data_IF_394928466482
#
_entry.id   IF_394928466482
#
_cell.length_a   1.000
_cell.length_b   1.000
_cell.length_c   1.000
_cell.angle_alpha   90.00
_cell.angle_beta   90.00
_cell.angle_gamma   90.00
#
_symmetry.space_group_name_H-M   'P 1'
#
loop_
_entity.id
_entity.type
_entity.pdbx_description
1 polymer ?
#
# COMPACT_ATOMS: atom_id res chain seq x y z
N UNK A 1 -46.52 18.83 12.18
CA UNK A 1 -45.90 18.14 11.01
C UNK A 1 -44.66 18.91 10.65
N UNK A 2 -43.66 19.31 11.37
CA UNK A 2 -42.26 20.37 10.50
C UNK A 2 -41.50 19.70 9.81
N UNK A 3 -41.66 20.16 8.43
CA UNK A 3 -40.69 19.84 7.24
C UNK A 3 -39.27 20.10 7.48
N UNK A 4 -38.85 18.81 7.42
CA UNK A 4 -37.04 18.90 7.40
C UNK A 4 -37.10 19.73 5.95
N UNK A 5 -36.92 20.91 5.99
CA UNK A 5 -35.74 21.34 4.88
C UNK A 5 -34.46 21.10 4.72
N UNK A 6 -34.13 20.05 4.25
CA UNK A 6 -32.70 19.33 3.88
C UNK A 6 -32.03 20.77 2.90
N UNK A 7 -31.45 21.28 3.54
CA UNK A 7 -30.63 22.65 3.12
C UNK A 7 -29.83 21.96 2.24
N UNK A 8 -29.39 22.50 0.96
CA UNK A 8 -29.16 21.74 -0.50
C UNK A 8 -27.26 22.14 -0.43
N UNK A 9 -27.47 23.29 -0.05
CA UNK A 9 -26.30 24.45 0.15
C UNK A 9 -25.56 24.27 1.09
N UNK A 10 -25.58 23.30 2.76
CA UNK A 10 -24.63 23.03 3.55
C UNK A 10 -24.00 21.73 3.07
N UNK A 11 -25.04 20.65 2.35
CA UNK A 11 -24.36 19.49 2.05
C UNK A 11 -23.21 19.64 0.94
N UNK A 12 -23.14 20.73 0.46
CA UNK A 12 -22.27 20.82 -0.93
C UNK A 12 -20.84 21.58 -0.38
N UNK A 13 -20.98 22.70 0.78
CA UNK A 13 -19.71 23.45 1.25
C UNK A 13 -18.91 21.94 2.53
N UNK A 14 -19.81 21.27 2.79
CA UNK A 14 -19.18 20.34 3.66
C UNK A 14 -18.29 19.30 3.00
N UNK A 15 -19.04 19.16 1.97
CA UNK A 15 -18.84 17.73 1.01
C UNK A 15 -16.91 18.45 -0.08
N UNK A 16 -17.43 19.49 -0.28
CA UNK A 16 -15.76 20.35 -1.00
C UNK A 16 -15.05 20.24 0.32
N UNK A 17 -15.20 20.77 1.60
CA UNK A 17 -14.36 20.64 2.90
C UNK A 17 -13.51 19.08 3.25
N UNK A 18 -14.40 17.80 2.70
CA UNK A 18 -14.03 16.55 2.97
C UNK A 18 -12.41 16.79 1.69
N UNK A 19 -12.95 17.04 0.44
CA UNK A 19 -12.58 16.88 -0.86
C UNK A 19 -11.24 17.99 -0.55
N UNK A 20 -11.31 18.86 0.37
CA UNK A 20 -10.05 19.81 0.78
C UNK A 20 -9.27 19.78 1.10
N UNK A 21 -9.54 18.63 2.44
CA UNK A 21 -8.50 18.05 3.42
C UNK A 21 -7.90 17.11 2.52
N UNK A 22 -9.00 15.77 1.86
CA UNK A 22 -8.16 14.79 1.34
C UNK A 22 -6.79 15.23 0.58
N UNK A 23 -7.09 16.33 -0.42
CA UNK A 23 -6.10 17.16 -1.27
C UNK A 23 -5.03 18.23 -0.65
N UNK A 24 -5.52 18.67 0.06
CA UNK A 24 -4.14 19.10 1.45
C UNK A 24 -2.56 19.08 1.10
N UNK A 25 -2.88 17.38 1.82
CA UNK A 25 -1.29 17.08 2.23
C UNK A 25 -0.35 16.68 0.82
N UNK A 26 -1.61 16.07 0.08
CA UNK A 26 -0.72 15.61 -1.31
C UNK A 26 -0.46 16.69 -2.47
N UNK A 27 -1.35 17.91 -1.75
CA UNK A 27 -0.49 19.64 -2.53
C UNK A 27 0.40 19.74 -2.37
N UNK A 28 0.46 19.88 -0.99
CA UNK A 28 1.98 20.28 -0.17
C UNK A 28 3.04 19.42 -0.20
N UNK A 29 2.62 18.31 -0.39
CA UNK A 29 4.20 16.80 -0.70
C UNK A 29 4.01 17.69 -2.20
N UNK A 30 3.58 17.84 -3.27
CA UNK A 30 3.61 18.39 -4.55
C UNK A 30 4.67 19.59 -4.36
N UNK A 31 4.04 20.86 -3.43
CA UNK A 31 4.98 21.65 -3.81
C UNK A 31 6.38 21.61 -2.79
N UNK A 32 6.60 20.94 -2.22
CA UNK A 32 7.82 20.49 -1.53
C UNK A 32 8.56 20.19 -2.51
N UNK A 33 8.18 18.91 -3.55
CA UNK A 33 8.87 18.33 -4.13
C UNK A 33 9.37 19.32 -5.44
N UNK A 34 8.26 20.22 -5.76
CA UNK A 34 8.57 21.27 -6.75
C UNK A 34 10.10 22.11 -6.43
N UNK A 35 10.27 22.54 -4.95
CA UNK A 35 10.94 22.53 -4.44
C UNK A 35 13.12 21.75 -4.31
N UNK A 36 12.48 20.83 -3.89
CA UNK A 36 13.37 19.86 -3.80
C UNK A 36 14.33 18.98 -4.49
N UNK A 37 15.43 19.08 -4.49
CA UNK A 37 16.44 18.38 -5.97
C UNK A 37 17.17 17.49 -4.97
N UNK A 38 17.15 17.30 -3.83
CA UNK A 38 17.57 16.20 -3.41
C UNK A 38 17.71 14.95 -4.42
N UNK A 39 19.10 13.90 -3.91
CA UNK A 39 18.69 12.79 -4.51
C UNK A 39 18.51 11.27 -4.02
N UNK A 40 17.68 10.46 -4.41
CA UNK A 40 16.88 9.44 -3.59
C UNK A 40 18.38 8.69 -2.90
N UNK A 41 17.97 8.30 -1.29
CA UNK A 41 19.18 7.76 -0.52
C UNK A 41 19.15 5.82 -1.60
N UNK A 42 20.42 5.67 -0.80
CA UNK A 42 21.25 4.59 -1.75
C UNK A 42 19.67 3.22 -1.65
N UNK A 43 18.74 2.83 -0.73
CA UNK A 43 17.86 2.42 -1.28
C UNK A 43 16.43 3.06 -1.94
N UNK A 44 16.15 4.04 -1.57
CA UNK A 44 15.37 4.43 -2.88
C UNK A 44 15.68 4.64 -4.60
N UNK A 45 17.03 4.41 -4.74
CA UNK A 45 17.96 4.70 -5.97
C UNK A 45 17.81 3.17 -6.14
N UNK A 46 17.75 2.06 -5.27
CA UNK A 46 18.01 0.73 -6.00
C UNK A 46 16.52 0.65 -6.09
N UNK A 47 15.25 1.43 -5.52
CA UNK A 47 13.98 0.71 -6.31
C UNK A 47 13.84 1.46 -7.84
N UNK A 48 14.22 2.67 -7.80
CA UNK A 48 14.26 3.92 -9.08
C UNK A 48 15.05 2.68 -10.62
N UNK A 49 16.20 1.99 -10.19
CA UNK A 49 16.57 1.17 -11.07
C UNK A 49 15.59 0.37 -11.20
N UNK A 50 15.17 -0.19 -10.88
CA UNK A 50 14.38 -1.64 -10.56
C UNK A 50 13.12 -1.04 -11.59
N UNK A 51 12.52 0.74 -11.17
CA UNK A 51 11.72 1.03 -12.02
C UNK A 51 12.06 0.75 -13.28
N UNK A 52 13.48 1.71 -13.79
CA UNK A 52 13.73 1.56 -15.04
C UNK A 52 13.80 0.38 -16.04
N UNK A 53 14.16 -0.77 -15.36
CA UNK A 53 14.16 -2.10 -15.69
C UNK A 53 12.71 -2.68 -16.17
N UNK A 54 11.91 -2.39 -15.29
CA UNK A 54 10.48 -2.53 -15.74
C UNK A 54 9.91 -1.56 -16.80
N UNK A 55 10.23 -0.24 -17.01
CA UNK A 55 9.85 0.54 -17.68
C UNK A 55 10.73 0.21 -19.60
N UNK A 56 12.21 -0.39 -19.10
CA UNK A 56 12.58 -0.81 -20.83
C UNK A 56 11.58 -2.28 -20.86
N UNK A 57 10.95 -3.45 -19.89
CA UNK A 57 10.05 -4.31 -20.19
C UNK A 57 8.71 -4.00 -20.60
N UNK A 58 8.00 -2.90 -20.61
CA UNK A 58 6.98 -1.91 -20.77
C UNK A 58 6.99 -1.58 -21.74
N UNK A 59 8.29 -1.33 -22.42
CA UNK A 59 8.40 -0.11 -23.48
C UNK A 59 8.35 -1.18 -24.95
N UNK A 60 8.49 -2.56 -24.91
CA UNK A 60 8.59 -3.17 -25.61
C UNK A 60 7.80 -4.45 -24.81
N UNK A 61 6.45 -4.52 -24.85
CA UNK A 61 5.74 -6.15 -24.29
C UNK A 61 5.65 -6.82 -25.03
N UNK A 62 6.10 -8.36 -24.75
CA UNK A 62 5.88 -9.39 -25.62
C UNK A 62 5.22 -10.20 -24.29
N UNK A 63 3.78 -9.93 -23.91
CA UNK A 63 3.12 -10.44 -22.87
C UNK A 63 2.80 -12.16 -23.73
N UNK A 64 2.46 -12.76 -24.86
CA UNK A 64 2.47 -13.73 -25.34
C UNK A 64 3.96 -14.50 -24.98
N UNK A 65 4.49 -14.05 -24.96
CA UNK A 65 6.06 -15.11 -24.85
C UNK A 65 6.48 -15.41 -23.22
N UNK A 66 6.57 -16.45 -23.01
CA UNK A 66 6.67 -17.14 -21.46
C UNK A 66 8.19 -16.41 -21.07
N UNK A 67 9.11 -16.16 -21.98
CA UNK A 67 10.42 -15.38 -21.42
C UNK A 67 10.11 -13.92 -21.07
N UNK A 68 9.17 -13.40 -21.79
CA UNK A 68 8.89 -12.15 -21.31
C UNK A 68 8.44 -12.43 -19.74
N UNK A 69 7.42 -12.68 -19.54
CA UNK A 69 6.91 -13.49 -18.03
C UNK A 69 7.74 -13.76 -17.01
N UNK A 70 8.84 -14.16 -17.59
CA UNK A 70 10.16 -14.88 -16.67
C UNK A 70 10.84 -13.52 -16.13
N UNK A 71 11.26 -12.22 -17.49
CA UNK A 71 11.68 -11.51 -17.14
C UNK A 71 11.18 -10.45 -15.94
N UNK A 72 9.81 -10.81 -16.41
CA UNK A 72 9.36 -9.40 -15.86
C UNK A 72 9.39 -10.06 -14.56
N UNK A 73 8.83 -11.00 -13.69
CA UNK A 73 8.25 -11.32 -12.68
C UNK A 73 10.20 -11.59 -11.51
N UNK A 74 11.03 -11.62 -12.05
CA UNK A 74 12.22 -11.97 -11.55
C UNK A 74 13.43 -10.51 -11.81
N UNK A 75 12.85 -9.55 -12.47
CA UNK A 75 13.35 -8.25 -11.94
C UNK A 75 14.15 -8.09 -10.74
N UNK A 76 13.11 -8.15 -9.63
CA UNK A 76 13.98 -8.66 -8.25
C UNK A 76 13.12 -9.60 -7.65
N UNK A 77 14.08 -10.26 -6.61
CA UNK A 77 13.52 -11.59 -5.77
C UNK A 77 13.72 -11.08 -4.21
N UNK A 78 13.85 -9.47 -4.03
CA UNK A 78 13.76 -8.95 -2.65
C UNK A 78 12.51 -8.75 -2.32
N UNK A 79 11.78 -8.40 -3.65
CA UNK A 79 10.61 -7.13 -3.93
C UNK A 79 9.42 -7.50 -4.69
N UNK A 80 8.45 -7.86 -4.49
CA UNK A 80 7.59 -8.51 -5.46
C UNK A 80 7.21 -7.09 -6.40
N UNK A 81 6.54 -7.77 -7.75
CA UNK A 81 6.72 -6.63 -8.84
C UNK A 81 5.71 -5.14 -8.79
N UNK A 82 4.97 -5.52 -8.06
CA UNK A 82 4.00 -4.48 -8.22
C UNK A 82 4.19 -2.69 -7.77
N UNK A 83 4.72 -2.73 -7.63
CA UNK A 83 5.03 -1.08 -6.95
C UNK A 83 5.96 -1.12 -7.84
N UNK A 84 7.14 -1.47 -8.49
CA UNK A 84 8.29 -1.29 -9.45
C UNK A 84 7.79 -1.00 -10.58
N UNK A 85 6.83 -2.25 -10.82
CA UNK A 85 6.46 -2.34 -12.44
C UNK A 85 5.62 -1.38 -12.36
N UNK A 86 4.65 -0.95 -11.65
CA UNK A 86 3.91 0.32 -11.44
C UNK A 86 4.55 1.85 -12.15
N UNK A 87 5.89 1.55 -10.75
CA UNK A 87 6.36 2.90 -11.01
C UNK A 87 7.49 3.19 -12.75
N UNK A 88 7.84 1.31 -13.21
CA UNK A 88 8.07 1.59 -14.47
C UNK A 88 7.46 2.25 -15.47
N UNK A 89 5.93 1.77 -15.40
CA UNK A 89 4.68 2.25 -16.14
C UNK A 89 4.65 3.52 -16.39
N UNK A 90 4.64 4.23 -14.92
CA UNK A 90 4.72 5.71 -14.76
C UNK A 90 6.06 6.43 -15.43
N UNK A 91 6.94 5.67 -15.48
CA UNK A 91 8.10 5.77 -16.43
C UNK A 91 8.06 5.69 -17.95
N UNK A 92 7.36 4.78 -18.44
CA UNK A 92 6.93 4.74 -19.55
C UNK A 92 6.03 6.03 -20.18
N UNK A 93 4.64 5.78 -19.52
CA UNK A 93 3.68 7.27 -19.92
C UNK A 93 4.54 8.86 -19.60
N UNK A 94 5.30 9.02 -18.44
CA UNK A 94 5.55 10.39 -18.27
C UNK A 94 7.29 10.75 -18.84
N UNK A 95 7.50 9.96 -19.09
CA UNK A 95 9.31 9.50 -18.83
C UNK A 95 10.24 8.96 -17.89
N UNK A 96 11.36 9.28 -18.12
CA UNK A 96 12.15 8.44 -17.30
C UNK A 96 12.68 10.04 -15.92
N UNK A 97 12.66 10.80 -15.95
CA UNK A 97 12.90 11.97 -15.22
C UNK A 97 12.11 11.72 -13.91
N UNK A 98 12.61 12.56 -12.69
CA UNK A 98 12.45 12.73 -11.01
C UNK A 98 11.34 13.07 -11.07
N UNK A 99 10.77 13.97 -11.97
CA UNK A 99 9.43 14.29 -11.81
C UNK A 99 8.00 12.85 -11.58
N UNK A 100 8.49 12.00 -11.91
CA UNK A 100 8.17 10.79 -11.89
C UNK A 100 7.48 10.24 -10.70
N UNK A 101 8.85 10.27 -9.97
CA UNK A 101 9.41 9.92 -8.41
C UNK A 101 8.18 10.64 -7.51
N UNK A 102 8.12 12.27 -7.91
CA UNK A 102 7.62 12.89 -7.18
C UNK A 102 6.31 12.58 -7.16
N UNK A 103 5.82 12.40 -8.42
CA UNK A 103 4.10 12.26 -9.06
C UNK A 103 3.48 11.18 -8.15
N UNK A 104 4.36 10.12 -8.19
CA UNK A 104 4.08 8.22 -7.43
C UNK A 104 3.93 8.95 -6.06
N UNK A 105 4.77 9.53 -5.45
CA UNK A 105 4.66 9.95 -4.29
C UNK A 105 3.56 10.17 -3.40
N UNK A 106 3.16 11.59 -4.45
CA UNK A 106 1.96 12.40 -4.52
C UNK A 106 0.63 11.51 -4.50
N UNK A 107 0.79 10.71 -5.45
CA UNK A 107 -0.74 9.87 -6.09
C UNK A 107 -0.69 8.74 -4.03
N UNK A 108 0.57 8.51 -3.71
CA UNK A 108 -0.21 7.30 -2.63
C UNK A 108 0.12 8.67 -1.25
N UNK A 109 0.53 10.10 -1.04
CA UNK A 109 -0.61 10.72 -0.67
C UNK A 109 -1.95 10.91 -0.73
N UNK A 110 -2.17 10.77 -1.77
CA UNK A 110 -3.77 11.20 -2.46
C UNK A 110 -4.39 9.61 -1.19
N UNK A 111 -3.91 8.31 -1.51
CA UNK A 111 -4.64 7.06 -1.32
C UNK A 111 -4.68 6.94 0.42
N UNK A 112 -3.18 7.53 0.80
CA UNK A 112 -3.39 8.02 2.49
C UNK A 112 -4.51 8.25 2.83
N UNK A 113 -4.53 9.76 2.29
CA UNK A 113 -5.53 10.35 2.69
C UNK A 113 -7.18 10.26 2.56
N UNK A 114 -7.40 9.97 1.45
CA UNK A 114 -8.76 9.48 0.85
C UNK A 114 -8.91 8.32 1.77
N UNK A 115 -7.88 7.66 2.09
CA UNK A 115 -8.41 5.91 2.73
C UNK A 115 -8.44 6.27 4.07
N UNK A 116 -7.50 6.78 5.13
CA UNK A 116 -8.17 7.30 6.37
C UNK A 116 -8.52 8.40 6.22
N UNK A 117 -9.13 9.05 5.76
CA UNK A 117 -10.87 9.87 5.74
C UNK A 117 -11.80 8.98 5.39
N UNK A 118 -12.32 8.06 4.60
CA UNK A 118 -12.70 7.03 4.74
C UNK A 118 -12.75 6.36 5.58
N UNK A 119 -12.31 5.82 6.39
CA UNK A 119 -12.71 4.91 7.36
C UNK A 119 -12.74 5.62 8.52
N UNK A 120 -12.11 6.58 8.74
CA UNK A 120 -12.61 7.43 10.19
C UNK A 120 -14.39 7.80 9.74
N UNK A 121 -14.63 8.47 8.75
CA UNK A 121 -15.65 8.71 8.20
C UNK A 121 -16.79 7.33 8.51
N UNK A 122 -16.50 6.05 7.86
CA UNK A 122 -17.47 4.83 8.17
C UNK A 122 -17.66 4.56 9.78
N UNK A 123 -16.31 4.58 10.72
CA UNK A 123 -16.31 4.19 12.02
C UNK A 123 -16.98 5.63 12.85
N UNK A 124 -16.90 6.77 12.46
CA UNK A 124 -17.70 7.69 13.29
C UNK A 124 -18.97 8.73 12.89
N UNK A 125 -18.71 8.34 11.66
CA UNK A 125 -19.86 9.65 11.17
C UNK A 125 -19.80 10.89 11.07
N UNK A 126 -18.42 11.16 11.45
CA UNK A 126 -18.24 12.49 12.00
C UNK A 126 -16.87 13.20 10.78
N UNK A 127 -17.30 14.14 10.37
CA UNK A 127 -16.40 14.82 9.08
C UNK A 127 -14.95 15.51 9.69
N UNK A 128 -15.67 15.94 11.10
CA UNK A 128 -14.38 16.81 11.62
C UNK A 128 -13.51 15.43 12.10
N UNK A 129 -14.17 14.54 12.84
CA UNK A 129 -13.30 13.48 12.95
C UNK A 129 -12.11 12.74 12.28
N UNK A 130 -12.60 12.61 10.49
CA UNK A 130 -11.97 12.06 9.52
C UNK A 130 -11.36 13.54 8.84
N UNK A 131 -11.44 14.39 9.14
CA UNK A 131 -10.37 15.84 9.10
C UNK A 131 -9.55 15.58 9.69
N UNK A 132 -9.52 15.28 10.70
CA UNK A 132 -8.26 15.39 12.18
C UNK A 132 -7.60 14.30 11.93
N UNK A 133 -8.58 12.53 11.43
CA UNK A 133 -7.62 11.15 10.61
C UNK A 133 -6.72 12.08 9.96
N UNK A 134 -7.11 12.42 9.10
CA UNK A 134 -6.14 12.89 7.79
C UNK A 134 -5.32 13.56 8.66
N UNK A 135 -5.15 14.86 9.04
CA UNK A 135 -4.25 15.62 9.78
C UNK A 135 -3.13 15.09 10.44
N UNK A 136 -3.72 13.78 11.71
CA UNK A 136 -2.83 13.39 12.14
C UNK A 136 -1.97 12.48 11.67
N UNK A 137 -2.42 11.48 10.84
CA UNK A 137 -2.11 10.73 9.95
C UNK A 137 -0.66 11.36 9.06
N UNK A 138 -0.82 12.42 8.45
CA UNK A 138 -0.11 12.75 7.24
C UNK A 138 0.99 13.65 8.19
N UNK A 139 0.66 13.96 9.38
CA UNK A 139 1.74 14.75 10.37
C UNK A 139 2.31 13.76 11.18
N UNK A 140 2.10 12.64 11.08
CA UNK A 140 2.94 11.74 12.22
C UNK A 140 4.23 11.67 11.38
N UNK A 141 5.55 12.24 12.52
CA UNK A 141 6.67 12.11 11.83
C UNK A 141 7.20 11.15 11.06
N UNK A 142 7.21 9.98 11.30
CA UNK A 142 7.48 8.79 9.99
C UNK A 142 6.86 8.71 8.98
N UNK A 143 5.34 9.48 8.60
CA UNK A 143 4.93 9.27 7.68
C UNK A 143 5.70 9.95 7.46
N UNK A 144 5.46 11.66 7.85
CA UNK A 144 6.61 13.22 6.75
C UNK A 144 7.50 12.17 6.40
N UNK A 145 8.74 11.58 6.89
CA UNK A 145 9.69 11.23 6.61
C UNK A 145 9.70 10.27 5.33
N UNK A 146 8.96 9.16 5.51
CA UNK A 146 8.98 8.25 4.31
C UNK A 146 7.85 9.45 3.42
N UNK A 147 7.11 10.15 3.44
CA UNK A 147 6.13 10.81 2.43
C UNK A 147 7.73 11.29 1.20
N UNK A 148 8.49 11.67 1.76
CA UNK A 148 9.50 12.71 1.35
C UNK A 148 10.84 11.67 0.41
N UNK A 149 10.78 10.57 0.44
CA UNK A 149 11.98 10.18 0.35
C UNK A 149 11.34 8.61 -0.69
N UNK A 150 11.94 8.15 -1.75
CA UNK A 150 11.30 7.00 -2.19
C UNK A 150 11.67 5.71 -2.38
N UNK A 151 10.92 5.59 -0.96
CA UNK A 151 11.11 4.11 -0.32
C UNK A 151 9.61 3.67 -0.59
N UNK A 152 9.83 2.08 -0.45
CA UNK A 152 8.66 1.58 -0.65
C UNK A 152 7.66 1.27 0.03
N UNK A 153 8.10 1.76 1.29
CA UNK A 153 7.84 1.80 2.96
C UNK A 153 6.02 2.64 2.93
N UNK A 154 6.37 3.67 1.74
CA UNK A 154 5.41 5.05 2.01
C UNK A 154 4.04 4.41 1.34
N UNK A 155 4.43 4.42 0.19
CA UNK A 155 3.66 3.61 -0.72
C UNK A 155 2.66 1.95 -0.47
N UNK A 156 3.51 1.52 0.53
CA UNK A 156 3.27 0.16 1.27
C UNK A 156 1.64 0.71 2.40
N UNK A 157 2.37 1.35 2.77
CA UNK A 157 1.45 1.97 4.21
C UNK A 157 0.15 2.87 3.38
N UNK A 158 -0.26 3.08 2.05
CA UNK A 158 -0.96 3.80 1.72
C UNK A 158 -1.56 2.41 0.93
N UNK A 159 -1.12 1.43 0.73
CA UNK A 159 -2.08 0.39 0.07
C UNK A 159 -2.41 -0.45 1.10
N UNK A 160 -1.69 -0.35 2.38
CA UNK A 160 -2.41 -1.15 3.59
C UNK A 160 -3.80 -0.34 3.70
N UNK A 161 -3.86 1.07 3.98
CA UNK A 161 -4.84 1.60 4.69
C UNK A 161 -5.67 1.73 3.55
N UNK A 162 -5.54 1.75 1.78
CA UNK A 162 -6.67 1.37 0.94
C UNK A 162 -6.92 -0.43 1.27
N UNK A 163 -6.67 -1.36 1.81
CA UNK A 163 -6.89 -2.53 2.04
C UNK A 163 -7.77 -2.66 2.87
N UNK A 164 -7.90 -2.07 4.00
CA UNK A 164 -8.52 -1.83 5.27
C UNK A 164 -9.62 -1.06 4.73
N UNK A 165 -9.72 0.05 3.80
CA UNK A 165 -11.02 0.90 3.12
C UNK A 165 -11.74 -0.23 2.41
N UNK A 166 -11.02 -0.70 1.72
CA UNK A 166 -11.83 -1.87 0.78
C UNK A 166 -12.31 -3.18 1.91
N UNK A 167 -11.85 -3.61 3.05
CA UNK A 167 -12.48 -4.76 3.81
C UNK A 167 -13.50 -3.78 4.45
N UNK A 168 -13.40 -2.83 4.93
CA UNK A 168 -14.29 -2.21 5.48
C UNK A 168 -15.75 -1.75 4.63
N UNK A 169 -15.30 -1.08 3.48
CA UNK A 169 -16.90 -1.42 2.66
C UNK A 169 -17.33 -2.87 1.84
N UNK A 170 -16.75 -3.84 1.61
CA UNK A 170 -17.06 -5.55 1.70
C UNK A 170 -17.64 -5.43 2.88
N UNK A 171 -17.86 -5.24 3.96
CA UNK A 171 -19.07 -5.80 5.51
C UNK A 171 -19.42 -5.31 5.04
N UNK A 172 -20.19 -3.93 4.41
CA UNK A 172 -21.07 -3.33 4.36
C UNK A 172 -22.28 -4.15 4.02
N UNK A 173 -21.68 -4.99 2.56
CA UNK A 173 -22.46 -5.49 1.72
C UNK A 173 -21.82 -6.95 0.97
N UNK A 174 -22.08 -7.97 1.59
CA UNK A 174 -20.75 -8.90 1.26
C UNK A 174 -21.32 -9.43 -0.26
N UNK A 175 -21.08 -8.93 -1.65
CA UNK A 175 -21.46 -9.74 -2.72
C UNK A 175 -20.29 -9.62 -3.65
N UNK A 176 -20.45 -10.32 -4.55
CA UNK A 176 -19.28 -11.15 -5.77
C UNK A 176 -18.51 -10.23 -6.17
N UNK A 177 -19.18 -8.63 -6.67
CA UNK A 177 -18.34 -7.39 -7.13
C UNK A 177 -17.29 -7.13 -5.94
N UNK A 178 -17.57 -6.99 -4.86
CA UNK A 178 -17.11 -6.40 -3.62
C UNK A 178 -16.06 -7.52 -3.08
N UNK A 179 -16.34 -8.48 -2.86
CA UNK A 179 -15.13 -9.19 -2.62
C UNK A 179 -14.37 -9.98 -4.14
N UNK A 180 -14.51 -9.32 -4.96
CA UNK A 180 -13.26 -9.72 -6.38
C UNK A 180 -13.00 -8.62 -6.42
N UNK A 181 -13.14 -7.10 -5.89
CA UNK A 181 -12.58 -6.07 -5.94
C UNK A 181 -11.38 -6.04 -4.48
N UNK A 182 -12.21 -6.59 -3.14
CA UNK A 182 -11.11 -6.79 -2.18
C UNK A 182 -10.41 -8.12 -2.30
N UNK A 183 -10.33 -8.87 -3.49
CA UNK A 183 -9.39 -9.78 -3.41
C UNK A 183 -8.28 -9.23 -4.23
N UNK A 184 -8.52 -8.37 -5.00
CA UNK A 184 -7.69 -7.67 -5.93
C UNK A 184 -6.93 -6.70 -5.43
N UNK A 185 -8.09 -5.81 -4.37
CA UNK A 185 -6.96 -4.99 -3.80
C UNK A 185 -5.86 -5.30 -2.50
N UNK A 186 -6.75 -6.42 -1.69
CA UNK A 186 -5.76 -7.13 -0.76
C UNK A 186 -4.40 -7.85 -2.01
N UNK A 187 -4.58 -8.38 -2.89
CA UNK A 187 -3.20 -8.69 -3.75
C UNK A 187 -2.32 -8.40 -4.23
N UNK A 188 -3.03 -6.74 -4.52
CA UNK A 188 -2.00 -5.94 -4.73
C UNK A 188 -1.21 -5.45 -3.69
N UNK A 189 -1.92 -5.14 -2.50
CA UNK A 189 -1.75 -4.77 -1.14
C UNK A 189 -0.46 -5.68 -0.54
N UNK A 190 -0.69 -6.87 -0.42
CA UNK A 190 0.33 -8.10 0.14
C UNK A 190 1.36 -8.34 -1.09
N UNK A 191 1.23 -7.68 -2.73
CA UNK A 191 2.51 -8.06 -3.20
C UNK A 191 2.74 -6.89 -3.28
N UNK A 192 2.76 -5.76 -2.69
CA UNK A 192 3.95 -4.31 -2.53
C UNK A 192 5.07 -4.80 -1.78
N UNK A 193 4.49 -5.06 -0.46
CA UNK A 193 5.66 -5.29 0.28
C UNK A 193 5.68 -6.97 0.95
N UNK A 194 6.21 -7.77 1.28
CA UNK A 194 5.72 -9.16 2.17
C UNK A 194 5.05 -8.52 3.98
N UNK A 195 5.97 -7.53 3.93
CA UNK A 195 5.56 -7.40 5.23
C UNK A 195 3.98 -7.18 5.66
N UNK A 196 3.03 -6.78 4.20
CA UNK A 196 1.93 -6.61 4.48
C UNK A 196 0.79 -7.27 4.63
N UNK A 197 1.34 -8.79 4.34
CA UNK A 197 0.84 -10.17 4.36
C UNK A 197 0.51 -10.48 6.00
N UNK A 198 1.20 -9.51 6.62
CA UNK A 198 1.63 -10.15 8.73
C UNK A 198 0.29 -9.25 8.68
N UNK A 199 0.25 -7.52 7.96
CA UNK A 199 -0.29 -6.80 8.94
C UNK A 199 -1.90 -6.78 8.60
N UNK A 200 -2.39 -7.44 7.36
CA UNK A 200 -3.42 -7.63 6.61
C UNK A 200 -4.01 -9.31 6.89
N UNK A 201 -3.33 -9.97 7.60
CA UNK A 201 -3.55 -11.38 7.82
C UNK A 201 -4.65 -11.30 8.67
N UNK A 202 -4.20 -10.25 10.16
CA UNK A 202 -4.86 -10.25 11.59
C UNK A 202 -6.42 -10.32 11.23
N UNK A 203 -6.85 -8.99 10.73
CA UNK A 203 -8.02 -8.69 10.68
C UNK A 203 -8.51 -9.48 9.68
N UNK A 204 -8.18 -10.28 8.79
CA UNK A 204 -8.81 -10.85 8.13
C UNK A 204 -9.32 -12.51 8.94
N UNK A 205 -8.16 -13.14 9.49
CA UNK A 205 -8.47 -13.68 10.64
C UNK A 205 -9.49 -13.55 11.53
N UNK A 206 -9.57 -13.11 12.23
CA UNK A 206 -10.56 -11.85 12.83
C UNK A 206 -11.75 -12.18 12.83
N UNK A 207 -11.89 -11.35 11.66
CA UNK A 207 -13.34 -11.85 10.69
C UNK A 207 -13.81 -13.10 10.42
N UNK A 208 -12.78 -14.11 9.71
CA UNK A 208 -13.14 -15.33 9.47
C UNK A 208 -13.62 -16.23 10.44
N UNK A 209 -12.67 -16.08 11.92
CA UNK A 209 -13.52 -16.22 13.99
C UNK A 209 -14.92 -16.30 13.68
N UNK A 210 -14.94 -14.77 13.43
CA UNK A 210 -16.53 -14.19 14.15
C UNK A 210 -17.41 -14.88 13.01
N UNK A 211 -16.93 -14.89 11.87
CA UNK A 211 -17.99 -14.95 10.66
C UNK A 211 -18.64 -16.85 10.96
N UNK A 212 -17.30 -17.44 11.35
CA UNK A 212 -17.44 -19.04 11.96
C UNK A 212 -18.74 -19.15 13.31
N UNK A 213 -18.06 -18.22 14.03
CA UNK A 213 -18.87 -18.30 15.44
C UNK A 213 -20.68 -17.93 14.97
N UNK A 214 -20.21 -16.71 14.46
CA UNK A 214 -21.90 -16.16 13.96
C UNK A 214 -22.87 -17.37 13.01
N UNK A 215 -22.02 -18.37 12.60
CA UNK A 215 -22.55 -18.93 11.15
C UNK A 215 -22.62 -18.64 10.18
N UNK A 216 -22.39 -17.50 10.37
CA UNK A 216 -22.48 -16.79 8.94
C UNK A 216 -21.20 -17.71 7.52
N UNK A 217 -21.51 -18.72 7.38
CA UNK A 217 -20.97 -19.01 6.12
C UNK A 217 -20.89 -18.53 4.87
N UNK A 218 -21.63 -17.69 4.32
CA UNK A 218 -21.85 -17.19 3.31
C UNK A 218 -20.36 -15.77 3.19
N UNK A 219 -20.63 -15.22 4.75
CA UNK A 219 -19.60 -14.16 4.43
C UNK A 219 -17.72 -14.95 4.44
N UNK A 220 -17.87 -15.78 5.32
CA UNK A 220 -16.78 -16.81 5.32
C UNK A 220 -16.15 -17.02 3.85
N UNK A 221 -16.97 -17.53 3.81
CA UNK A 221 -16.73 -18.13 1.57
C UNK A 221 -16.70 -17.11 1.28
N UNK A 222 -17.46 -15.93 0.86
CA UNK A 222 -16.47 -14.92 -0.11
C UNK A 222 -15.64 -14.66 0.54
N UNK A 223 -15.13 -14.11 2.15
CA UNK A 223 -13.51 -13.91 3.04
C UNK A 223 -12.45 -14.80 1.89
N UNK A 224 -12.96 -15.84 2.18
CA UNK A 224 -11.85 -16.90 1.95
C UNK A 224 -11.44 -16.90 0.44
N UNK A 225 -12.37 -16.70 -0.64
CA UNK A 225 -12.23 -16.46 -1.74
C UNK A 225 -11.49 -15.37 -1.99
N UNK A 226 -11.38 -13.98 -1.58
CA UNK A 226 -10.89 -12.56 -1.84
C UNK A 226 -9.34 -13.27 -1.08
N UNK A 227 -9.53 -13.89 -0.33
CA UNK A 227 -7.75 -14.17 0.50
C UNK A 227 -7.15 -15.20 -0.65
N UNK A 228 -7.74 -16.50 -1.43
CA UNK A 228 -7.30 -17.00 -2.50
C UNK A 228 -6.71 -16.14 -3.33
N UNK A 229 -7.31 -15.61 -4.04
CA UNK A 229 -7.15 -14.53 -5.46
C UNK A 229 -5.92 -13.11 -4.35
N UNK A 230 -6.15 -13.21 -3.31
CA UNK A 230 -4.55 -12.35 -2.63
C UNK A 230 -3.53 -13.24 -3.05
N UNK A 231 -3.49 -14.35 -2.53
CA UNK A 231 -2.86 -15.49 -2.44
C UNK A 231 -2.22 -16.32 -3.80
N UNK A 232 -3.12 -15.98 -4.71
CA UNK A 232 -2.56 -16.33 -6.16
C UNK A 232 -1.96 -15.03 -6.83
N UNK A 233 -1.80 -13.50 -6.45
CA UNK A 233 -1.09 -12.32 -6.46
C UNK A 233 0.35 -13.14 -6.12
N UNK A 234 0.13 -13.13 -5.06
CA UNK A 234 1.58 -13.33 -4.39
C UNK A 234 2.08 -14.48 -5.28
N UNK A 235 1.77 -15.74 -5.08
CA UNK A 235 2.09 -16.93 -5.99
C UNK A 235 2.78 -16.58 -7.15
N UNK A 236 2.19 -15.54 -7.85
CA UNK A 236 2.22 -15.45 -9.09
C UNK A 236 4.83 -14.73 -9.31
N UNK A 237 4.59 -14.07 -7.97
CA UNK A 237 5.77 -13.78 -7.79
C UNK A 237 7.09 -14.93 -7.17
N UNK A 238 6.49 -15.48 -6.29
CA UNK A 238 7.15 -16.40 -5.36
C UNK A 238 7.84 -17.81 -5.94
N UNK A 239 6.76 -18.46 -7.06
CA UNK A 239 6.88 -19.30 -7.98
C UNK A 239 8.15 -19.17 -8.04
N UNK A 240 8.49 -18.38 -9.33
CA UNK A 240 9.83 -18.33 -10.17
C UNK A 240 10.88 -17.61 -9.41
N UNK A 241 11.08 -17.21 -8.21
CA UNK A 241 11.92 -16.55 -7.18
C UNK A 241 12.37 -17.79 -6.09
N UNK A 242 11.36 -18.74 -6.01
CA UNK A 242 11.46 -19.26 -4.88
C UNK A 242 13.06 -20.02 -4.53
N UNK A 243 14.05 -20.20 -5.71
CA UNK A 243 15.60 -20.47 -5.36
C UNK A 243 16.33 -19.43 -4.96
N UNK A 244 16.04 -18.19 -5.31
CA UNK A 244 16.64 -16.75 -4.89
C UNK A 244 16.03 -16.46 -3.60
N UNK A 245 14.99 -16.87 -3.43
CA UNK A 245 14.39 -16.25 -1.82
C UNK A 245 14.77 -17.04 -0.82
N UNK A 246 14.57 -18.13 -0.73
CA UNK A 246 15.55 -19.62 -0.41
C UNK A 246 16.92 -19.30 -0.05
N UNK A 247 17.60 -19.13 -1.45
CA UNK A 247 19.34 -18.55 -1.24
C UNK A 247 19.84 -17.94 -0.25
N UNK A 248 18.65 -16.21 -0.82
CA UNK A 248 18.88 -15.62 0.12
C UNK A 248 18.84 -15.61 2.15
N UNK A 249 17.49 -16.17 2.09
CA UNK A 249 17.34 -16.72 3.42
C UNK A 249 18.40 -17.55 4.13
N UNK A 250 19.42 -18.19 2.97
CA UNK A 250 20.13 -19.00 3.94
C UNK A 250 21.77 -18.89 4.05
N UNK A 251 22.08 -17.64 3.03
CA UNK A 251 22.99 -16.75 3.01
C UNK A 251 23.67 -16.77 4.30
N UNK A 252 24.56 -17.01 5.49
CA UNK A 252 25.67 -16.81 6.87
C UNK A 252 24.97 -15.08 6.62
N UNK A 253 23.76 -14.69 7.66
CA UNK A 253 23.75 -13.25 7.93
C UNK A 253 25.12 -12.59 9.07
N UNK A 254 26.30 -12.53 8.38
CA UNK A 254 27.08 -11.82 9.26
C UNK A 254 27.00 -10.83 10.03
N UNK A 255 26.44 -11.30 11.14
CA UNK A 255 26.35 -10.87 12.24
C UNK A 255 27.09 -11.07 13.09
N UNK A 256 27.62 -10.31 13.66
CA UNK A 256 28.89 -10.57 14.49
C UNK A 256 28.09 -11.66 15.80
N UNK A 257 28.62 -12.46 15.84
CA UNK A 257 28.13 -13.59 17.11
C UNK A 257 26.67 -13.81 16.87
N UNK A 258 25.97 -14.83 17.52
CA UNK A 258 25.33 -15.70 17.87
C UNK A 258 24.32 -14.76 18.99
N UNK A 259 23.33 -13.65 18.68
CA UNK A 259 22.79 -12.89 19.42
C UNK A 259 21.57 -13.11 20.30
N UNK A 260 22.03 -13.19 21.16
CA UNK A 260 20.23 -14.07 22.21
C UNK A 260 19.43 -12.82 21.57
N UNK A 261 18.38 -13.18 21.74
CA UNK A 261 17.08 -12.93 21.59
C UNK A 261 16.81 -11.40 22.68
N UNK A 262 17.39 -11.01 23.44
CA UNK A 262 17.39 -10.08 24.14
C UNK A 262 18.54 -9.18 23.92
N UNK A 263 19.59 -9.30 22.51
CA UNK A 263 20.12 -8.61 21.95
C UNK A 263 19.44 -8.04 20.97
N UNK A 264 19.11 -8.83 20.40
CA UNK A 264 18.02 -8.74 18.84
C UNK A 264 17.19 -7.60 19.21
N UNK A 265 16.00 -7.89 20.58
CA UNK A 265 15.28 -6.92 20.85
C UNK A 265 15.77 -5.93 20.90
N UNK A 266 17.17 -5.64 22.19
CA UNK A 266 17.32 -4.57 22.92
C UNK A 266 17.90 -3.52 21.37
N UNK A 267 18.77 -4.32 20.92
CA UNK A 267 19.30 -3.39 19.40
C UNK A 267 18.18 -3.04 18.46
N UNK A 268 17.36 -3.50 18.33
CA UNK A 268 15.96 -3.29 17.68
C UNK A 268 15.21 -1.62 18.39
N UNK A 269 14.98 -1.65 19.74
CA UNK A 269 14.31 -1.40 20.36
C UNK A 269 15.24 0.45 20.33
N UNK A 270 16.28 0.10 20.51
CA UNK A 270 17.50 1.18 21.01
C UNK A 270 17.65 1.79 19.16
N UNK A 271 17.70 1.20 18.34
CA UNK A 271 17.61 2.04 17.08
C UNK A 271 16.38 2.37 16.34
N UNK A 272 14.95 1.88 17.21
CA UNK A 272 14.02 2.56 16.77
C UNK A 272 13.36 3.81 17.53
N UNK A 273 14.24 4.22 19.17
CA UNK A 273 13.73 5.43 20.31
C UNK A 273 15.29 6.20 19.96
N UNK A 274 16.18 5.84 18.90
CA UNK A 274 17.64 6.97 18.62
C UNK A 274 17.50 7.28 17.60
N UNK A 275 16.55 7.16 16.37
CA UNK A 275 15.97 7.74 14.98
C UNK A 275 14.80 8.98 15.80
#
# INVERSE_FOLDING_TARGET
MDGMRFDCNRLDIVAVAGVGVICLFPAMLGLWYFIDHSWPYWDGASHVIDAIKYQELLSHPSVFKIEWWRKFLTVNYCYSPVLHSLYGLFKVLLGSGLLVEKVFAVIYCLILSAASYLISWRIFRSRLSSALTVVVVNTLPIVMQYSHSTYLDFAFLSLCSLCLLTLSWWLEKVCWFRTIALGIILGIGVSSKQVASYFLILPCLYLAVLFLKNRDFRSFRHLSLAGLVACLFLAVWIIPNYNAIIEFTRRPRVVSGNPNFLEILHTNLCGYLLQ
#
